data_IF_792337877792
#
_entry.id   IF_792337877792
#
_cell.length_a   1.000
_cell.length_b   1.000
_cell.length_c   1.000
_cell.angle_alpha   90.00
_cell.angle_beta   90.00
_cell.angle_gamma   90.00
#
_symmetry.space_group_name_H-M   'P 1'
#
loop_
_entity.id
_entity.type
_entity.pdbx_description
1 polymer ?
#
# COMPACT_ATOMS: atom_id res chain seq x y z
N UNK A 1 7.60 -14.36 -18.09
CA UNK A 1 8.77 -14.17 -16.62
C UNK A 1 8.42 -13.13 -15.44
N UNK A 2 8.05 -11.93 -15.98
CA UNK A 2 8.04 -10.68 -15.02
C UNK A 2 6.70 -11.24 -14.70
N UNK A 3 5.71 -11.47 -15.14
CA UNK A 3 4.28 -11.65 -14.57
C UNK A 3 4.50 -12.48 -13.56
N UNK A 4 5.03 -13.87 -13.29
CA UNK A 4 5.57 -14.66 -12.32
C UNK A 4 6.06 -14.29 -11.21
N UNK A 5 7.18 -13.07 -11.54
CA UNK A 5 8.52 -12.41 -10.49
C UNK A 5 7.19 -11.65 -9.79
N UNK A 6 6.67 -10.43 -10.36
CA UNK A 6 5.86 -9.79 -9.70
C UNK A 6 4.47 -10.69 -8.79
N UNK A 7 4.20 -11.09 -9.39
CA UNK A 7 3.05 -12.29 -8.50
C UNK A 7 3.77 -12.78 -6.77
N UNK A 8 4.82 -13.16 -6.81
CA UNK A 8 5.32 -13.66 -5.86
C UNK A 8 5.70 -12.69 -4.59
N UNK A 9 5.75 -11.34 -5.26
CA UNK A 9 6.27 -10.30 -4.47
C UNK A 9 5.06 -9.69 -3.69
N UNK A 10 5.99 -9.16 -2.49
CA UNK A 10 5.00 -8.19 -1.77
C UNK A 10 4.53 -7.14 -2.36
N UNK A 11 5.37 -5.93 -2.79
CA UNK A 11 5.01 -4.93 -3.36
C UNK A 11 6.75 -4.97 -4.27
N UNK A 12 6.53 -3.61 -5.02
CA UNK A 12 7.28 -2.76 -6.02
C UNK A 12 8.00 -1.75 -6.05
N UNK A 13 9.30 -1.94 -6.01
CA UNK A 13 9.84 -0.39 -5.97
C UNK A 13 10.94 0.19 -7.19
N UNK A 14 10.23 0.71 -7.84
CA UNK A 14 10.65 1.45 -9.24
C UNK A 14 11.02 2.94 -8.90
N UNK A 15 12.30 2.84 -9.49
CA UNK A 15 13.19 4.21 -9.80
C UNK A 15 13.11 4.78 -10.90
N UNK A 16 12.40 5.69 -10.73
CA UNK A 16 11.67 6.47 -12.55
C UNK A 16 12.10 8.15 -12.67
N UNK A 17 13.38 7.99 -12.34
CA UNK A 17 13.81 9.66 -12.61
C UNK A 17 13.81 9.49 -14.44
N UNK A 18 14.25 8.14 -14.74
CA UNK A 18 14.33 8.14 -16.49
C UNK A 18 13.31 7.50 -16.73
N UNK A 19 11.80 7.46 -17.01
CA UNK A 19 11.15 6.88 -17.15
C UNK A 19 11.35 6.19 -18.77
N UNK A 20 10.74 5.04 -18.64
CA UNK A 20 10.75 4.06 -19.97
C UNK A 20 9.52 3.19 -20.12
N UNK A 21 9.50 2.08 -21.35
CA UNK A 21 8.81 1.66 -21.38
C UNK A 21 8.17 0.60 -20.08
N UNK A 22 9.27 0.00 -19.85
CA UNK A 22 9.62 -1.52 -18.99
C UNK A 22 9.39 -1.43 -18.07
N UNK A 23 9.42 0.15 -17.70
CA UNK A 23 9.04 0.92 -16.16
C UNK A 23 7.12 0.76 -16.26
N UNK A 24 6.51 1.19 -16.87
CA UNK A 24 5.66 0.99 -17.30
C UNK A 24 4.84 0.03 -17.36
N UNK A 25 5.36 -1.00 -18.07
CA UNK A 25 4.71 -2.29 -18.40
C UNK A 25 4.60 -2.96 -16.35
N UNK A 26 5.93 -2.73 -16.43
CA UNK A 26 5.94 -3.70 -14.58
C UNK A 26 5.24 -2.57 -13.53
N UNK A 27 4.65 -1.38 -13.86
CA UNK A 27 3.66 -0.68 -13.18
C UNK A 27 2.64 -1.35 -13.19
N UNK A 28 2.23 -1.12 -14.55
CA UNK A 28 0.80 -1.94 -15.05
C UNK A 28 0.38 -3.54 -14.37
N UNK A 29 1.69 -4.46 -14.83
CA UNK A 29 1.55 -5.58 -13.80
C UNK A 29 1.27 -5.33 -12.09
N UNK A 30 2.16 -4.93 -11.61
CA UNK A 30 1.96 -4.79 -10.77
C UNK A 30 0.65 -4.25 -9.92
N UNK A 31 0.07 -2.63 -10.38
CA UNK A 31 -1.44 -2.99 -10.42
C UNK A 31 -2.66 -3.63 -10.64
N UNK A 32 -2.21 -4.56 -11.64
CA UNK A 32 -3.13 -5.26 -12.19
C UNK A 32 -3.10 -6.95 -10.93
N UNK A 33 -2.43 -6.85 -10.30
CA UNK A 33 -1.94 -7.99 -9.04
C UNK A 33 -2.28 -7.35 -8.13
N UNK A 34 -2.52 -6.06 -7.98
CA UNK A 34 -2.63 -4.91 -6.68
C UNK A 34 -1.61 -5.22 -5.53
N UNK A 35 -0.43 -5.52 -6.09
CA UNK A 35 0.87 -4.94 -5.76
C UNK A 35 0.74 -3.42 -4.94
N UNK A 36 1.43 -3.06 -4.16
CA UNK A 36 1.81 -1.92 -3.90
C UNK A 36 3.37 -1.41 -4.27
N UNK A 37 2.87 -0.40 -4.70
CA UNK A 37 3.79 0.45 -5.83
C UNK A 37 4.98 1.63 -5.34
N UNK A 38 6.13 1.84 -4.62
CA UNK A 38 6.74 2.54 -3.99
C UNK A 38 7.97 3.22 -5.69
N UNK A 39 6.82 4.58 -6.08
CA UNK A 39 8.05 5.04 -7.04
C UNK A 39 8.94 6.11 -6.76
N UNK A 40 9.78 6.06 -7.35
CA UNK A 40 11.22 6.83 -6.51
C UNK A 40 11.57 7.74 -7.64
N UNK A 41 11.85 9.42 -7.63
CA UNK A 41 12.23 10.03 -8.19
C UNK A 41 13.38 10.98 -8.12
N UNK A 42 14.28 11.03 -8.70
CA UNK A 42 15.44 12.27 -8.04
C UNK A 42 14.83 13.87 -8.05
N UNK A 43 15.26 14.32 -6.67
CA UNK A 43 14.44 15.49 -6.90
C UNK A 43 14.63 16.26 -7.91
N UNK A 44 13.99 16.99 -8.13
CA UNK A 44 14.43 17.78 -9.73
C UNK A 44 14.62 17.26 -10.75
N UNK A 45 14.39 16.12 -11.10
CA UNK A 45 13.77 16.02 -12.32
C UNK A 45 13.21 15.73 -12.47
N UNK A 46 12.46 16.57 -13.27
CA UNK A 46 11.20 16.98 -13.75
C UNK A 46 10.65 15.37 -14.80
N UNK A 47 10.01 14.34 -14.03
CA UNK A 47 9.16 13.32 -14.89
C UNK A 47 7.99 13.56 -14.84
N UNK A 48 7.30 13.43 -15.83
CA UNK A 48 6.16 13.77 -16.20
C UNK A 48 5.36 12.38 -16.33
N UNK A 49 5.35 11.53 -15.59
CA UNK A 49 4.80 10.36 -15.15
C UNK A 49 3.63 10.79 -14.09
N UNK A 50 2.49 11.20 -15.14
CA UNK A 50 1.32 11.41 -14.02
C UNK A 50 0.48 9.97 -14.37
N UNK A 51 0.64 9.49 -12.89
CA UNK A 51 -0.52 7.79 -12.70
C UNK A 51 -1.51 8.32 -12.50
N UNK A 52 -1.73 8.98 -12.23
CA UNK A 52 -3.04 9.48 -11.73
C UNK A 52 -3.22 9.28 -10.53
N UNK A 53 -4.26 9.43 -9.66
CA UNK A 53 -4.50 8.95 -8.34
C UNK A 53 -5.25 7.34 -7.80
N UNK A 54 -4.16 6.78 -8.38
CA UNK A 54 -3.81 5.41 -7.74
C UNK A 54 -3.34 5.22 -6.34
N UNK A 55 -3.91 4.07 -5.35
CA UNK A 55 -3.69 4.21 -4.18
C UNK A 55 -3.13 3.11 -3.95
N UNK A 56 -2.18 2.36 -4.74
CA UNK A 56 -1.55 1.41 -4.96
C UNK A 56 -0.44 2.28 -5.05
N UNK A 57 0.06 2.67 -5.62
CA UNK A 57 1.20 3.91 -6.21
C UNK A 57 1.24 5.54 -5.22
N UNK A 58 2.76 4.86 -4.47
CA UNK A 58 3.02 6.19 -4.12
C UNK A 58 4.43 6.87 -4.52
N UNK A 59 4.22 7.51 -4.27
CA UNK A 59 5.62 8.35 -5.33
C UNK A 59 6.08 9.49 -4.35
N UNK A 60 7.32 8.61 -4.35
CA UNK A 60 8.37 10.02 -3.37
C UNK A 60 9.56 10.21 -4.31
N UNK A 61 9.83 11.33 -3.81
CA UNK A 61 11.51 12.07 -4.79
C UNK A 61 13.16 12.29 -2.98
N UNK A 62 13.74 11.43 -3.95
CA UNK A 62 15.15 11.39 -3.02
C UNK A 62 15.83 12.56 -3.86
N UNK A 63 17.12 12.61 -2.52
CA UNK A 63 18.38 12.90 -3.30
C UNK A 63 19.11 12.36 -3.18
N UNK A 64 20.01 12.27 -3.80
CA UNK A 64 21.34 11.03 -3.80
C UNK A 64 22.56 11.46 -2.63
N UNK A 65 22.38 12.45 -2.62
CA UNK A 65 23.31 12.94 -1.99
C UNK A 65 23.17 12.89 -0.11
N UNK A 66 22.18 12.14 0.03
CA UNK A 66 21.31 11.64 1.35
C UNK A 66 21.05 10.16 1.49
N UNK A 67 21.32 9.44 1.58
CA UNK A 67 21.16 8.05 1.17
C UNK A 67 20.09 7.30 2.64
N UNK A 68 20.38 8.16 3.64
CA UNK A 68 19.62 7.77 5.08
C UNK A 68 18.63 8.40 4.94
N UNK A 69 17.70 9.43 3.63
CA UNK A 69 16.14 9.42 3.74
C UNK A 69 16.01 8.83 2.69
N UNK A 70 16.56 8.27 1.69
CA UNK A 70 16.14 7.10 0.78
C UNK A 70 16.09 5.86 1.61
N UNK A 71 16.77 5.57 2.74
CA UNK A 71 16.89 4.56 2.91
C UNK A 71 15.27 4.17 3.82
N UNK A 72 15.04 5.39 4.63
CA UNK A 72 13.94 5.38 5.51
C UNK A 72 12.54 5.55 4.79
N UNK A 73 12.76 5.40 3.38
CA UNK A 73 11.96 6.11 2.87
C UNK A 73 11.30 4.23 2.30
N UNK A 74 12.52 3.61 1.79
CA UNK A 74 12.17 2.54 1.83
C UNK A 74 11.74 1.48 2.70
N UNK A 75 12.75 1.86 3.76
CA UNK A 75 12.15 1.08 5.37
C UNK A 75 10.48 1.14 5.77
N UNK A 76 10.06 2.40 5.33
CA UNK A 76 8.83 3.05 5.68
C UNK A 76 7.67 2.46 4.89
N UNK A 77 8.49 2.15 3.40
CA UNK A 77 7.58 0.97 2.62
C UNK A 77 6.98 -0.14 2.74
N UNK A 78 7.99 -0.90 3.32
CA UNK A 78 8.21 -2.00 3.84
C UNK A 78 7.15 -2.32 4.80
N UNK A 79 7.62 -1.54 5.89
CA UNK A 79 6.63 -1.80 6.95
C UNK A 79 5.13 -1.41 7.08
N UNK A 80 4.92 -0.62 6.11
CA UNK A 80 3.42 -0.41 5.12
C UNK A 80 2.57 -1.44 4.58
N UNK A 81 3.55 -2.24 3.91
CA UNK A 81 3.08 -3.89 2.96
C UNK A 81 3.08 -4.62 4.07
N UNK A 82 3.53 -4.77 5.14
CA UNK A 82 3.39 -5.55 6.29
C UNK A 82 2.38 -5.35 6.92
N UNK A 83 1.95 -4.19 7.08
CA UNK A 83 0.60 -3.91 7.78
C UNK A 83 -0.59 -3.96 6.83
N UNK A 84 -0.32 -3.82 6.03
CA UNK A 84 -1.73 -3.47 4.65
C UNK A 84 -2.13 -5.09 4.03
N UNK A 85 -1.10 -6.46 4.71
CA UNK A 85 -1.51 -7.70 3.69
C UNK A 85 -2.98 -8.11 4.17
N UNK A 86 -3.68 -7.29 3.76
CA UNK A 86 -5.02 -7.49 3.61
C UNK A 86 -5.45 -8.47 2.29
N UNK A 87 -5.62 -9.60 2.36
CA UNK A 87 -5.48 -10.51 0.85
C UNK A 87 -6.92 -11.56 0.94
N UNK A 88 -7.44 -11.43 1.76
CA UNK A 88 -8.98 -12.13 1.96
C UNK A 88 -9.98 -11.10 2.03
N UNK A 89 -10.79 -11.65 1.24
CA UNK A 89 -12.29 -11.02 0.95
C UNK A 89 -13.18 -11.80 1.88
N UNK A 90 -14.04 -10.83 2.79
CA UNK A 90 -15.23 -11.85 3.54
C UNK A 90 -16.38 -11.00 3.67
N UNK A 91 -17.76 -11.32 3.40
CA UNK A 91 -18.62 -10.95 3.57
C UNK A 91 -19.39 -10.79 4.63
N UNK A 92 -19.70 -10.23 5.62
CA UNK A 92 -20.59 -10.42 6.84
C UNK A 92 -21.78 -9.52 6.65
N UNK A 93 -23.07 -10.64 6.95
CA UNK A 93 -24.28 -9.81 7.81
C UNK A 93 -24.40 -9.49 8.68
N UNK A 94 -24.70 -8.38 9.39
CA UNK A 94 -25.00 -7.91 10.60
C UNK A 94 -26.30 -7.61 10.84
N UNK A 95 -26.87 -7.86 11.84
CA UNK A 95 -28.09 -7.43 12.46
C UNK A 95 -27.87 -5.72 12.99
N UNK A 96 -29.22 -5.09 13.16
CA UNK A 96 -29.41 -3.82 13.17
C UNK A 96 -28.55 -3.27 14.16
N UNK A 97 -28.71 -4.47 15.70
CA UNK A 97 -28.21 -4.28 16.98
C UNK A 97 -26.20 -3.56 16.48
N UNK A 98 -26.37 -4.96 16.25
CA UNK A 98 -25.25 -5.50 16.07
C UNK A 98 -24.19 -4.22 15.13
N UNK A 99 -24.60 -3.22 13.65
CA UNK A 99 -24.27 -2.62 13.08
C UNK A 99 -24.25 -1.18 13.70
N UNK A 100 -25.05 -1.46 14.73
CA UNK A 100 -25.47 0.75 15.74
C UNK A 100 -23.67 0.46 16.46
N UNK A 101 -23.61 -0.65 17.55
CA UNK A 101 -22.61 -0.89 18.23
C UNK A 101 -21.60 -0.54 17.53
N UNK A 102 -20.77 -0.94 16.33
CA UNK A 102 -19.64 -1.15 15.47
C UNK A 102 -19.47 0.58 15.07
N UNK A 103 -20.72 1.08 14.77
CA UNK A 103 -20.84 2.68 14.40
C UNK A 103 -20.47 3.04 15.69
N UNK A 104 -21.52 2.97 16.92
CA UNK A 104 -21.12 3.91 18.00
C UNK A 104 -19.38 3.61 18.53
N UNK A 105 -18.75 2.15 18.43
CA UNK A 105 -17.70 2.31 18.62
C UNK A 105 -16.39 3.29 18.01
N UNK A 106 -16.30 2.30 16.66
CA UNK A 106 -16.11 2.81 15.80
C UNK A 106 -15.56 4.35 15.95
N UNK A 107 -16.63 5.18 15.55
CA UNK A 107 -16.72 6.99 15.83
C UNK A 107 -16.02 7.14 17.48
N UNK A 108 -16.42 6.15 18.10
CA UNK A 108 -15.16 6.90 19.37
C UNK A 108 -14.15 6.30 19.60
N UNK A 109 -13.64 5.47 18.62
CA UNK A 109 -12.10 5.28 18.58
C UNK A 109 -11.77 6.20 17.20
N UNK A 110 -12.40 6.80 16.34
CA UNK A 110 -12.10 7.17 15.74
C UNK A 110 -11.20 6.42 14.69
N UNK A 111 -11.50 5.17 14.48
CA UNK A 111 -11.13 4.30 13.12
C UNK A 111 -12.30 3.51 12.50
N UNK A 112 -12.30 3.10 11.46
CA UNK A 112 -13.06 2.41 10.36
C UNK A 112 -14.12 1.46 11.27
N UNK A 113 -14.77 1.05 10.67
CA UNK A 113 -16.03 -0.50 11.26
C UNK A 113 -15.20 -1.66 10.74
N UNK A 114 -14.38 -1.47 9.70
CA UNK A 114 -13.47 -2.95 9.36
C UNK A 114 -12.36 -3.38 10.19
N UNK A 115 -11.84 -1.60 10.52
CA UNK A 115 -10.55 -2.27 11.66
C UNK A 115 -10.87 -2.39 12.95
N UNK A 116 -12.15 -1.48 13.63
CA UNK A 116 -12.76 -2.16 14.96
C UNK A 116 -12.81 -3.93 14.75
N UNK A 117 -13.54 -4.19 13.48
CA UNK A 117 -13.58 -5.79 13.72
C UNK A 117 -12.65 -6.50 13.84
N UNK A 118 -11.36 -6.04 12.86
CA UNK A 118 -9.85 -6.57 12.74
C UNK A 118 -9.22 -6.31 14.27
N UNK A 119 -9.35 -5.74 14.61
CA UNK A 119 -8.76 -5.74 16.68
C UNK A 119 -9.61 -6.39 17.47
N UNK A 120 -10.96 -6.81 17.30
CA UNK A 120 -11.32 -7.46 18.29
C UNK A 120 -10.93 -8.95 18.21
N UNK A 121 -10.63 -9.00 16.75
CA UNK A 121 -10.28 -10.61 16.28
C UNK A 121 -8.87 -10.89 16.96
N UNK A 122 -8.22 -9.81 16.67
CA UNK A 122 -6.78 -10.31 17.21
C UNK A 122 -6.73 -10.09 18.63
N UNK A 123 -7.06 -9.19 19.31
CA UNK A 123 -7.77 -9.12 20.69
C UNK A 123 -8.05 -10.47 20.93
N UNK A 124 -9.28 -11.53 20.71
CA UNK A 124 -9.51 -12.65 21.30
C UNK A 124 -8.47 -13.51 20.76
N UNK A 125 -7.44 -13.50 19.42
CA UNK A 125 -6.37 -14.31 19.80
C UNK A 125 -5.25 -14.54 20.42
N UNK A 126 -5.41 -13.61 21.41
CA UNK A 126 -4.40 -13.57 22.11
C UNK A 126 -2.77 -13.16 21.94
N UNK A 127 -2.92 -11.72 20.79
CA UNK A 127 -1.74 -11.36 20.55
C UNK A 127 -1.66 -10.11 20.70
#
# INVERSE_FOLDING_TARGET
KAVREVKKTDGVVVEATHANFDMGRMMTLAIFQHKPILLLQQKGAGSDIELGANRLVNTKSYQAEKPAELERKLEDFVKGMKRQKLTYRFNLMLSRDINGYLLEQSAEKGISKADYIRSLIVQDMGV
#
